data_IF_464130943241
#
_entry.id   IF_464130943241
#
_cell.length_a   1.000
_cell.length_b   1.000
_cell.length_c   1.000
_cell.angle_alpha   90.00
_cell.angle_beta   90.00
_cell.angle_gamma   90.00
#
_symmetry.space_group_name_H-M   'P 1'
#
loop_
_entity.id
_entity.type
_entity.pdbx_description
1 polymer ?
#
# COMPACT_ATOMS: atom_id res chain seq x y z
N UNK A 1 -14.89 17.18 -56.36
CA UNK A 1 -15.35 16.78 -54.58
C UNK A 1 -14.21 15.66 -54.39
N UNK A 2 -13.51 16.38 -53.51
CA UNK A 2 -12.54 15.85 -52.28
C UNK A 2 -11.64 15.22 -52.99
N UNK A 3 -10.00 15.44 -53.18
CA UNK A 3 -9.32 16.12 -52.00
C UNK A 3 -9.32 15.74 -50.90
N UNK A 4 -8.54 14.86 -50.61
CA UNK A 4 -7.83 14.35 -49.23
C UNK A 4 -6.63 13.72 -49.05
N UNK A 5 -5.88 14.33 -48.30
CA UNK A 5 -4.62 14.48 -48.01
C UNK A 5 -3.85 13.56 -46.67
N UNK A 6 -3.54 12.75 -47.14
CA UNK A 6 -2.40 12.02 -46.17
C UNK A 6 -1.30 12.92 -45.69
N UNK A 7 -1.49 13.46 -44.81
CA UNK A 7 -0.03 13.45 -44.37
C UNK A 7 0.06 13.04 -42.88
N UNK A 8 0.82 11.42 -42.99
CA UNK A 8 2.01 11.15 -42.28
C UNK A 8 2.45 11.94 -41.54
N UNK A 9 2.45 12.73 -40.49
CA UNK A 9 3.41 13.49 -39.81
C UNK A 9 4.58 12.09 -39.20
N UNK A 10 5.33 12.04 -39.25
CA UNK A 10 6.70 11.32 -38.99
C UNK A 10 6.91 12.36 -37.11
N UNK A 11 6.41 11.47 -36.45
CA UNK A 11 6.86 12.43 -34.86
C UNK A 11 8.24 11.12 -34.80
N UNK A 12 9.22 11.87 -35.27
CA UNK A 12 10.36 11.31 -34.14
C UNK A 12 10.67 10.71 -32.72
N UNK A 13 10.15 10.15 -32.21
CA UNK A 13 10.61 10.09 -30.81
C UNK A 13 12.34 10.21 -30.42
N UNK A 14 12.64 11.12 -30.31
CA UNK A 14 14.15 11.68 -29.82
C UNK A 14 13.66 11.00 -28.12
N UNK A 15 14.40 9.99 -28.10
CA UNK A 15 14.86 9.13 -26.99
C UNK A 15 15.42 10.13 -26.41
N UNK A 16 15.19 10.64 -25.74
CA UNK A 16 16.53 11.39 -24.18
C UNK A 16 16.61 9.80 -23.82
N UNK A 17 17.99 9.79 -23.80
CA UNK A 17 18.92 8.71 -23.54
C UNK A 17 18.89 9.68 -22.02
N UNK A 18 18.00 9.12 -21.03
CA UNK A 18 18.13 9.80 -19.71
C UNK A 18 19.74 8.98 -19.26
N UNK A 19 20.28 10.34 -18.27
CA UNK A 19 21.78 9.88 -17.63
C UNK A 19 21.29 8.42 -16.69
N UNK A 20 21.65 7.38 -17.17
CA UNK A 20 22.53 6.26 -16.83
C UNK A 20 22.06 6.19 -15.14
N UNK A 21 21.02 6.02 -14.38
CA UNK A 21 20.15 5.96 -13.04
C UNK A 21 21.39 4.34 -12.73
N UNK A 22 22.07 4.55 -11.89
CA UNK A 22 22.62 3.51 -11.46
C UNK A 22 21.77 1.78 -10.94
N UNK A 23 22.24 0.86 -11.87
CA UNK A 23 21.28 -0.27 -11.04
C UNK A 23 20.36 -0.20 -10.27
N UNK A 24 19.30 -0.61 -9.94
CA UNK A 24 18.42 0.17 -9.11
C UNK A 24 18.10 -0.32 -7.48
N UNK A 25 19.01 -1.97 -7.31
CA UNK A 25 19.81 -2.39 -6.46
C UNK A 25 20.75 -1.35 -5.35
N UNK A 26 21.32 -0.53 -6.04
CA UNK A 26 22.48 -0.08 -5.43
C UNK A 26 21.68 1.72 -4.89
N UNK A 27 20.62 2.34 -4.86
CA UNK A 27 19.89 2.61 -3.96
C UNK A 27 19.50 2.31 -2.99
N UNK A 28 19.25 1.57 -2.38
CA UNK A 28 18.99 1.04 -1.01
C UNK A 28 20.10 0.88 -0.08
N UNK A 29 21.45 0.84 -0.32
CA UNK A 29 22.48 1.01 0.44
C UNK A 29 23.11 1.58 0.31
N UNK A 30 22.83 3.11 -0.29
CA UNK A 30 23.88 4.08 -0.57
C UNK A 30 23.60 5.02 0.58
N UNK A 31 25.03 5.45 1.18
CA UNK A 31 24.58 6.55 2.35
C UNK A 31 24.32 7.44 1.67
N UNK A 32 23.36 8.21 2.51
CA UNK A 32 22.58 9.30 2.14
C UNK A 32 23.05 10.80 1.55
N UNK A 33 24.32 10.61 1.48
CA UNK A 33 25.57 11.74 1.34
C UNK A 33 25.44 11.31 -0.20
N UNK A 34 25.59 10.25 -0.99
CA UNK A 34 25.20 10.16 -2.21
C UNK A 34 24.09 10.40 -2.84
N UNK A 35 23.32 10.15 -2.19
CA UNK A 35 21.83 9.77 -2.92
C UNK A 35 21.48 11.49 -2.93
N UNK A 36 21.31 12.84 -1.68
CA UNK A 36 21.76 13.85 -2.12
C UNK A 36 22.31 13.76 -3.52
N UNK A 37 23.29 14.16 -3.39
CA UNK A 37 24.34 14.66 -4.50
C UNK A 37 23.48 13.96 -5.82
N UNK A 38 23.32 12.78 -6.11
CA UNK A 38 22.32 12.51 -7.51
C UNK A 38 20.53 13.42 -7.51
N UNK A 39 20.37 13.15 -6.00
CA UNK A 39 18.93 14.45 -6.10
C UNK A 39 18.65 15.64 -6.69
N UNK A 40 20.05 15.84 -6.74
CA UNK A 40 20.49 16.81 -7.47
C UNK A 40 20.54 17.80 -8.59
N UNK A 41 20.78 16.25 -9.26
CA UNK A 41 21.18 16.18 -10.58
C UNK A 41 20.44 15.95 -11.50
N UNK A 42 19.75 14.93 -11.41
CA UNK A 42 18.84 14.29 -12.32
C UNK A 42 17.32 14.83 -12.23
N UNK A 43 16.86 15.21 -13.24
CA UNK A 43 15.64 14.96 -14.01
C UNK A 43 14.67 16.30 -13.67
N UNK A 44 13.39 16.22 -14.20
CA UNK A 44 12.73 17.34 -14.27
C UNK A 44 11.99 17.68 -13.28
N UNK A 45 12.56 19.19 -12.64
CA UNK A 45 12.28 19.08 -11.80
C UNK A 45 11.23 19.69 -10.96
N UNK A 46 10.79 18.65 -10.46
CA UNK A 46 9.35 19.43 -9.53
C UNK A 46 9.57 20.71 -8.68
N UNK A 47 9.11 21.73 -9.00
CA UNK A 47 9.79 22.97 -8.30
C UNK A 47 9.61 23.11 -6.83
N UNK A 48 9.85 23.90 -6.13
CA UNK A 48 9.50 23.67 -4.40
C UNK A 48 8.23 24.69 -4.41
N UNK A 49 8.02 25.61 -5.25
CA UNK A 49 6.58 26.17 -5.02
C UNK A 49 5.27 25.18 -5.42
N UNK A 50 5.69 24.60 -6.41
CA UNK A 50 4.71 23.49 -6.89
C UNK A 50 4.75 22.77 -5.63
N UNK A 51 5.55 21.82 -5.18
CA UNK A 51 5.78 20.77 -4.22
C UNK A 51 4.99 21.30 -2.69
N UNK A 52 5.10 22.37 -2.64
CA UNK A 52 4.77 22.95 -1.33
C UNK A 52 3.13 23.48 -1.45
N UNK A 53 2.18 23.86 -2.48
CA UNK A 53 1.12 24.06 -2.61
C UNK A 53 0.38 22.94 -3.11
N UNK A 54 0.73 21.67 -4.39
CA UNK A 54 0.15 20.62 -4.49
C UNK A 54 0.23 19.67 -3.30
N UNK A 55 1.08 19.64 -1.84
CA UNK A 55 1.05 19.15 -0.69
C UNK A 55 0.45 19.72 0.30
N UNK A 56 0.14 21.39 0.59
CA UNK A 56 -1.16 22.12 0.98
C UNK A 56 -2.66 22.04 0.93
N UNK A 57 -2.29 21.77 -0.53
CA UNK A 57 -4.24 21.63 -0.94
C UNK A 57 -4.41 19.90 -0.47
N UNK A 58 -3.70 19.16 -0.86
CA UNK A 58 -4.37 17.09 -0.43
C UNK A 58 -3.73 17.28 1.12
N UNK A 59 -3.04 18.00 1.79
CA UNK A 59 -3.17 18.01 3.50
C UNK A 59 -4.09 18.43 3.68
N UNK A 60 -4.81 19.55 3.32
CA UNK A 60 -5.75 20.19 3.89
C UNK A 60 -6.78 19.43 3.23
N UNK A 61 -7.17 18.48 2.26
CA UNK A 61 -8.43 17.70 1.99
C UNK A 61 -8.62 16.86 2.96
N UNK A 62 -7.22 15.83 3.29
CA UNK A 62 -6.80 14.83 4.51
C UNK A 62 -7.22 15.32 5.67
N UNK A 63 -7.29 16.76 6.14
CA UNK A 63 -7.13 17.33 7.75
C UNK A 63 -5.62 16.76 8.05
N UNK A 64 -4.69 16.58 7.10
CA UNK A 64 -3.09 16.68 7.69
C UNK A 64 -2.88 18.11 7.82
N UNK A 65 -1.77 18.39 8.96
CA UNK A 65 -1.10 19.80 9.17
C UNK A 65 0.38 19.69 9.32
N UNK A 66 1.05 18.20 8.79
CA UNK A 66 2.24 17.95 9.14
C UNK A 66 2.73 18.31 7.24
N UNK A 67 4.10 17.80 7.37
CA UNK A 67 5.17 17.64 6.07
C UNK A 67 5.28 16.22 5.84
N UNK A 68 5.18 16.22 4.78
CA UNK A 68 5.53 14.51 3.90
C UNK A 68 6.99 14.24 4.19
N UNK A 69 7.55 14.15 5.49
CA UNK A 69 8.92 13.90 5.81
C UNK A 69 8.77 12.70 7.06
N UNK A 70 7.62 12.67 7.50
CA UNK A 70 6.69 11.51 8.30
C UNK A 70 5.76 10.52 7.83
N UNK A 71 6.53 9.30 7.35
CA UNK A 71 4.90 8.61 6.75
C UNK A 71 4.51 8.17 7.91
N UNK A 72 5.09 7.93 8.94
CA UNK A 72 3.81 7.17 10.40
C UNK A 72 2.65 8.77 10.29
N UNK A 73 3.09 9.13 10.27
CA UNK A 73 1.90 10.35 10.46
C UNK A 73 1.38 10.82 9.25
N UNK A 74 1.56 10.32 8.36
CA UNK A 74 1.32 10.68 6.80
C UNK A 74 -0.27 9.62 6.76
N UNK A 75 0.51 8.17 7.29
CA UNK A 75 -0.38 7.12 6.85
C UNK A 75 -1.54 7.17 7.96
N UNK A 76 -1.50 7.63 9.11
CA UNK A 76 -2.12 8.01 10.11
C UNK A 76 -2.56 9.16 9.26
N UNK A 77 -3.00 10.10 9.34
CA UNK A 77 -3.74 11.00 8.72
C UNK A 77 -4.52 10.77 7.61
N UNK A 78 -4.35 9.68 6.79
CA UNK A 78 -4.94 8.45 5.57
C UNK A 78 -5.73 8.10 6.21
N UNK A 79 -5.78 7.21 7.30
CA UNK A 79 -5.91 6.04 8.06
C UNK A 79 -7.35 6.72 8.78
N UNK A 80 -6.97 8.51 9.20
CA UNK A 80 -8.13 8.47 9.85
C UNK A 80 -8.96 9.32 8.92
N UNK A 81 -8.81 9.75 7.78
CA UNK A 81 -9.79 9.94 6.77
C UNK A 81 -10.65 8.90 6.33
N UNK A 82 -9.80 7.79 6.67
CA UNK A 82 -11.19 6.29 5.91
C UNK A 82 -12.17 6.27 7.19
N UNK A 83 -13.44 6.88 7.18
CA UNK A 83 -14.72 6.18 7.66
C UNK A 83 -15.47 4.95 7.31
N UNK A 84 -16.25 4.84 8.24
CA UNK A 84 -17.28 3.27 7.55
C UNK A 84 -17.78 3.21 6.36
N UNK A 85 -18.45 4.97 5.88
CA UNK A 85 -18.64 5.43 4.86
C UNK A 85 -18.15 5.17 3.69
N UNK A 86 -18.02 4.32 2.35
CA UNK A 86 -17.22 4.35 1.66
C UNK A 86 -17.24 6.03 0.62
N UNK A 87 -18.15 6.69 0.92
CA UNK A 87 -17.73 8.06 0.36
C UNK A 87 -16.05 8.61 0.94
N UNK A 88 -15.65 8.48 2.32
CA UNK A 88 -14.77 9.00 2.34
C UNK A 88 -13.50 8.20 1.73
N UNK A 89 -13.61 6.99 1.53
CA UNK A 89 -12.80 6.50 0.13
C UNK A 89 -12.87 7.19 -0.77
N UNK A 90 -13.97 7.09 -1.51
CA UNK A 90 -14.21 7.82 -2.75
C UNK A 90 -13.76 9.59 -2.98
N UNK A 91 -14.05 10.27 -1.46
CA UNK A 91 -12.88 11.34 -1.29
C UNK A 91 -11.76 11.42 -1.73
N UNK A 92 -11.34 10.39 -1.02
CA UNK A 92 -9.71 10.62 -0.97
C UNK A 92 -8.98 10.41 -2.00
N UNK A 93 -9.68 8.92 -3.03
CA UNK A 93 -9.55 9.07 -4.56
C UNK A 93 -9.20 10.21 -5.65
N UNK A 94 -10.75 11.12 -5.35
CA UNK A 94 -10.94 12.26 -5.65
C UNK A 94 -9.65 13.50 -4.87
N UNK A 95 -9.09 13.27 -4.02
CA UNK A 95 -8.31 13.99 -3.58
C UNK A 95 -6.88 13.69 -4.30
N UNK A 96 -6.56 12.41 -3.76
CA UNK A 96 -5.71 12.07 -4.91
C UNK A 96 -5.75 12.52 -6.52
N UNK A 97 -6.50 12.47 -6.97
CA UNK A 97 -6.73 12.71 -8.76
C UNK A 97 -6.26 14.36 -8.32
N UNK A 98 -7.11 15.22 -7.83
CA UNK A 98 -6.45 16.32 -7.61
C UNK A 98 -5.09 16.86 -7.19
N UNK A 99 -4.39 15.81 -6.76
CA UNK A 99 -3.43 15.83 -6.45
C UNK A 99 -2.31 15.49 -7.66
N UNK A 100 -2.84 14.58 -8.45
CA UNK A 100 -2.16 13.86 -9.62
C UNK A 100 -2.43 15.23 -10.86
N UNK A 101 -3.42 15.82 -10.62
CA UNK A 101 -4.02 17.17 -11.39
C UNK A 101 -2.44 18.17 -11.13
N UNK A 102 -2.68 18.33 -9.86
CA UNK A 102 -2.30 19.70 -9.73
C UNK A 102 -0.59 19.37 -9.65
N UNK A 103 -0.03 18.30 -9.77
CA UNK A 103 1.34 18.50 -10.31
C UNK A 103 2.18 18.30 -11.55
N UNK A 104 0.66 17.82 -12.33
CA UNK A 104 1.03 17.47 -13.91
C UNK A 104 1.89 16.30 -14.26
N UNK A 105 2.59 16.92 -15.55
CA UNK A 105 3.69 15.99 -16.03
C UNK A 105 4.82 15.55 -14.71
N UNK A 106 4.46 16.40 -14.05
CA UNK A 106 5.86 16.48 -12.47
C UNK A 106 5.41 15.49 -11.75
N UNK A 107 4.08 14.57 -11.52
CA UNK A 107 3.55 14.26 -10.25
C UNK A 107 4.59 13.08 -10.07
N UNK A 108 5.10 12.21 -11.14
CA UNK A 108 5.99 11.15 -11.16
C UNK A 108 7.64 11.57 -10.20
N UNK A 109 7.81 12.43 -10.50
CA UNK A 109 9.35 13.03 -9.80
C UNK A 109 8.83 13.76 -8.38
N UNK A 110 7.33 14.67 -8.33
CA UNK A 110 7.30 14.90 -7.38
C UNK A 110 6.69 14.02 -5.71
N UNK A 111 5.86 12.63 -6.55
CA UNK A 111 6.31 11.52 -5.24
C UNK A 111 7.40 10.81 -5.39
N UNK A 112 8.24 10.92 -5.84
CA UNK A 112 9.73 10.13 -5.86
C UNK A 112 10.16 10.18 -4.84
N UNK A 113 10.94 8.94 -3.91
CA UNK A 113 12.02 8.91 -3.52
C UNK A 113 13.04 10.13 -3.33
N UNK A 114 13.30 10.42 -4.34
CA UNK A 114 14.62 11.37 -4.55
C UNK A 114 13.84 12.77 -3.91
N UNK A 115 13.09 13.18 -4.63
CA UNK A 115 12.08 14.23 -4.08
C UNK A 115 11.96 14.42 -2.83
N UNK A 116 11.70 13.40 -1.84
CA UNK A 116 11.11 13.49 -0.58
C UNK A 116 12.34 13.71 0.22
N UNK A 117 13.64 13.17 -0.30
CA UNK A 117 15.26 13.21 0.08
C UNK A 117 15.64 14.24 0.07
N UNK A 118 15.60 15.25 -1.00
CA UNK A 118 15.36 16.81 -1.39
C UNK A 118 14.35 17.38 -0.02
N UNK A 119 13.58 17.18 0.17
CA UNK A 119 12.43 18.09 1.06
C UNK A 119 13.20 17.36 2.35
N UNK A 120 14.17 16.84 2.73
CA UNK A 120 14.75 16.74 3.81
C UNK A 120 14.28 14.53 4.69
N UNK A 121 13.42 14.33 3.90
CA UNK A 121 13.00 13.01 4.76
C UNK A 121 14.36 12.01 4.29
N UNK A 122 14.93 11.39 5.25
CA UNK A 122 15.83 10.36 5.34
C UNK A 122 15.63 9.58 4.56
N UNK A 123 16.51 8.35 4.14
CA UNK A 123 15.99 7.59 2.94
C UNK A 123 14.93 6.27 3.21
N UNK A 124 14.57 6.26 4.27
CA UNK A 124 14.10 5.25 4.65
C UNK A 124 12.35 5.84 4.86
N UNK A 125 12.36 6.84 5.69
CA UNK A 125 11.39 7.98 5.36
C UNK A 125 10.75 8.07 4.15
N UNK A 126 11.97 8.41 2.98
CA UNK A 126 11.15 8.74 1.63
C UNK A 126 11.28 7.89 0.75
N UNK A 127 11.38 6.28 1.03
CA UNK A 127 11.03 5.34 0.50
C UNK A 127 9.49 4.93 0.57
N UNK A 128 9.21 4.72 2.44
CA UNK A 128 7.93 4.80 2.92
C UNK A 128 7.14 5.45 1.85
N UNK A 129 7.47 6.80 2.17
CA UNK A 129 6.41 7.67 1.46
C UNK A 129 5.73 7.60 0.19
N UNK A 130 6.78 7.71 -0.76
CA UNK A 130 6.74 6.79 -1.70
C UNK A 130 5.96 5.85 -1.97
N UNK A 131 5.92 4.66 -1.31
CA UNK A 131 5.37 3.91 -1.51
C UNK A 131 3.85 4.02 -0.71
N UNK A 132 3.62 4.90 -0.54
CA UNK A 132 2.23 5.17 0.15
C UNK A 132 1.57 6.34 -1.07
N UNK A 133 2.82 6.99 -1.69
CA UNK A 133 1.31 7.40 -2.69
C UNK A 133 1.09 6.17 -3.74
N UNK A 134 2.22 5.23 -3.70
CA UNK A 134 2.00 4.39 -4.76
C UNK A 134 0.64 3.24 -4.27
N UNK A 135 0.68 3.29 -3.38
CA UNK A 135 -0.45 2.24 -2.40
C UNK A 135 -1.72 3.11 -2.57
N UNK A 136 -1.81 4.28 -2.87
CA UNK A 136 -2.82 5.22 -2.56
C UNK A 136 -3.39 5.68 -4.04
N UNK A 137 -2.40 5.29 -5.36
CA UNK A 137 -2.52 5.30 -6.19
C UNK A 137 -3.20 3.79 -7.39
N UNK A 138 -2.73 2.62 -6.57
CA UNK A 138 -3.47 1.41 -6.81
C UNK A 138 -4.92 1.55 -6.00
N UNK A 139 -4.76 1.95 -5.32
CA UNK A 139 -6.41 1.71 -4.34
C UNK A 139 -7.46 2.56 -5.12
N UNK A 140 -6.79 4.00 -5.68
CA UNK A 140 -7.63 4.49 -6.47
C UNK A 140 -8.27 4.65 -7.61
N UNK A 141 -7.21 3.58 -8.72
CA UNK A 141 -7.09 3.29 -10.12
C UNK A 141 -7.70 1.57 -9.96
N UNK A 142 -6.61 0.68 -9.80
CA UNK A 142 -6.71 -0.45 -10.06
C UNK A 142 -7.33 -1.30 -9.33
N UNK A 143 -7.48 -0.79 -7.77
CA UNK A 143 -8.12 -1.52 -6.91
C UNK A 143 -9.77 -0.83 -6.60
N UNK A 144 -9.84 0.36 -6.91
CA UNK A 144 -10.94 1.10 -6.59
C UNK A 144 -12.47 0.33 -6.27
N UNK A 145 -12.69 -0.80 -7.51
CA UNK A 145 -13.61 -1.65 -8.08
C UNK A 145 -13.95 -3.31 -6.67
N UNK A 146 -12.92 -3.34 -6.28
CA UNK A 146 -12.69 -4.35 -5.26
C UNK A 146 -13.03 -3.47 -3.96
N UNK A 147 -12.19 -2.35 -3.45
CA UNK A 147 -12.40 -1.60 -2.49
C UNK A 147 -14.12 -1.22 -2.24
N UNK A 148 -14.29 -0.58 -3.25
CA UNK A 148 -15.91 0.12 -3.31
C UNK A 148 -17.03 -1.19 -3.34
N UNK A 149 -16.83 -2.38 -3.59
CA UNK A 149 -18.12 -2.91 -3.91
C UNK A 149 -18.18 -3.76 -2.42
N UNK A 150 -16.56 -3.51 -1.83
CA UNK A 150 -16.79 -4.44 -0.60
C UNK A 150 -15.92 -3.64 0.91
N UNK A 151 -16.62 -2.45 0.93
CA UNK A 151 -15.96 -1.60 1.89
C UNK A 151 -16.03 -1.47 3.36
N UNK A 152 -17.43 -1.81 3.43
CA UNK A 152 -17.88 -2.41 4.74
C UNK A 152 -17.07 -3.22 5.41
N UNK A 153 -16.78 -3.99 4.77
CA UNK A 153 -16.16 -5.20 5.19
C UNK A 153 -14.55 -4.84 5.52
N UNK A 154 -14.02 -4.24 4.05
CA UNK A 154 -12.68 -3.73 4.58
C UNK A 154 -12.22 -2.63 5.26
N UNK A 155 -13.24 -1.98 5.49
CA UNK A 155 -13.38 -1.21 7.05
C UNK A 155 -13.27 -1.71 8.14
N UNK A 156 -14.07 -2.70 8.46
CA UNK A 156 -14.49 -3.61 9.36
C UNK A 156 -13.19 -4.81 9.79
N UNK A 157 -12.54 -4.78 8.88
CA UNK A 157 -11.17 -6.18 8.66
C UNK A 157 -10.31 -5.00 9.25
N UNK A 158 -9.48 -3.62 8.32
CA UNK A 158 -8.92 -2.65 8.66
C UNK A 158 -8.85 -2.27 10.49
N UNK A 159 -10.16 -1.87 10.99
CA UNK A 159 -10.43 -1.33 12.36
C UNK A 159 -10.06 -2.48 13.16
N UNK A 160 -10.40 -4.13 13.37
CA UNK A 160 -10.11 -4.62 14.35
C UNK A 160 -8.59 -5.17 14.84
N UNK A 161 -8.92 -4.98 16.09
CA UNK A 161 -7.87 -5.72 16.78
C UNK A 161 -6.82 -6.77 16.05
N UNK A 162 -7.63 -8.40 15.49
CA UNK A 162 -7.05 -8.97 15.01
C UNK A 162 -6.21 -8.57 13.89
N UNK A 163 -6.30 -7.54 12.96
CA UNK A 163 -6.20 -6.80 11.76
C UNK A 163 -4.71 -6.02 12.49
N UNK A 164 -4.88 -5.07 13.39
CA UNK A 164 -3.82 -4.19 13.95
C UNK A 164 -2.91 -5.16 14.08
N UNK A 165 -3.12 -6.06 15.05
CA UNK A 165 -1.93 -7.47 15.92
C UNK A 165 -0.94 -7.74 14.77
N UNK A 166 -2.06 -8.96 13.61
CA UNK A 166 -1.48 -9.24 12.47
C UNK A 166 -0.26 -8.40 11.74
N UNK A 167 -1.40 -7.35 11.42
CA UNK A 167 -0.16 -6.48 10.54
C UNK A 167 0.62 -5.90 11.13
N UNK A 168 1.03 -5.86 12.51
CA UNK A 168 2.10 -5.48 13.44
C UNK A 168 3.08 -6.58 13.08
N UNK A 169 2.57 -7.96 13.53
CA UNK A 169 3.49 -9.01 13.57
C UNK A 169 4.25 -8.94 11.95
N UNK A 170 3.13 -9.37 10.61
CA UNK A 170 3.81 -8.93 9.72
C UNK A 170 4.99 -7.92 9.46
N UNK A 171 4.70 -6.70 9.79
CA UNK A 171 5.24 -5.75 9.66
C UNK A 171 7.19 -5.90 10.29
N UNK A 172 6.72 -6.34 11.75
CA UNK A 172 8.21 -6.83 12.32
C UNK A 172 9.24 -8.13 12.19
N UNK A 173 8.32 -8.83 11.87
CA UNK A 173 8.43 -9.95 10.76
C UNK A 173 9.34 -9.24 9.18
N UNK A 174 8.79 -8.83 8.72
CA UNK A 174 9.69 -7.82 7.51
C UNK A 174 10.86 -7.19 7.85
N UNK A 175 10.82 -5.94 8.85
CA UNK A 175 11.84 -5.52 8.99
C UNK A 175 13.12 -6.86 9.71
N UNK A 176 12.66 -7.53 10.33
CA UNK A 176 13.92 -8.56 11.45
C UNK A 176 14.50 -9.23 9.91
N UNK A 177 14.36 -9.57 8.72
CA UNK A 177 14.66 -10.24 7.91
C UNK A 177 15.14 -9.92 6.35
N UNK A 178 14.92 -8.26 6.33
CA UNK A 178 15.51 -7.32 5.45
C UNK A 178 16.91 -7.27 5.38
N UNK A 179 17.25 -7.07 3.81
CA UNK A 179 18.08 -6.66 3.81
C UNK A 179 18.54 -6.01 2.02
N UNK A 180 19.22 -5.55 1.89
CA UNK A 180 19.39 -4.82 0.05
C UNK A 180 18.89 -5.46 -0.89
N UNK A 181 19.36 -7.03 -0.38
CA UNK A 181 19.31 -8.58 -1.96
C UNK A 181 18.39 -8.86 -1.36
N UNK A 182 17.45 -8.48 -0.32
CA UNK A 182 16.04 -9.43 -0.48
C UNK A 182 15.00 -8.79 -0.10
N UNK A 183 15.11 -7.92 -0.40
CA UNK A 183 13.73 -6.58 0.73
C UNK A 183 12.62 -6.44 -0.61
N UNK A 184 12.63 -7.14 -2.09
CA UNK A 184 11.67 -7.09 -2.74
C UNK A 184 11.20 -8.58 -2.48
N UNK A 185 11.43 -9.45 -2.09
CA UNK A 185 11.15 -10.72 -1.67
C UNK A 185 10.73 -10.79 -0.59
N UNK A 186 11.16 -10.12 0.38
CA UNK A 186 10.87 -9.73 1.82
C UNK A 186 9.53 -8.85 1.45
N UNK A 187 9.37 -8.06 0.71
CA UNK A 187 7.91 -7.19 0.65
C UNK A 187 6.99 -7.75 0.62
N UNK A 188 6.60 -8.85 -0.86
CA UNK A 188 6.07 -9.95 -1.51
C UNK A 188 5.49 -10.53 -0.32
N UNK A 189 6.43 -11.22 0.87
CA UNK A 189 6.49 -11.90 1.67
C UNK A 189 5.22 -11.30 2.67
N UNK A 190 5.88 -9.51 2.97
CA UNK A 190 4.50 -8.68 3.42
C UNK A 190 3.38 -8.50 3.28
N UNK A 191 3.37 -8.63 2.10
CA UNK A 191 2.08 -8.62 1.28
C UNK A 191 1.48 -9.54 0.59
N UNK A 192 1.80 -10.75 1.20
CA UNK A 192 1.18 -12.02 1.27
C UNK A 192 0.89 -11.94 2.96
N UNK A 193 1.34 -11.67 3.46
CA UNK A 193 1.05 -11.80 5.13
C UNK A 193 0.29 -10.60 5.44
N UNK A 194 -0.60 -9.52 5.11
CA UNK A 194 -0.91 -8.56 5.38
C UNK A 194 -2.99 -8.97 4.59
N UNK A 195 -2.76 -9.46 3.31
CA UNK A 195 -3.80 -10.08 2.46
C UNK A 195 -4.51 -11.39 3.40
N UNK A 196 -3.65 -12.49 4.61
CA UNK A 196 -4.27 -13.42 5.20
C UNK A 196 -5.27 -12.94 5.81
N UNK A 197 -5.52 -11.88 6.64
CA UNK A 197 -6.42 -11.27 7.61
C UNK A 197 -7.98 -11.39 6.54
N UNK A 198 -8.01 -11.29 5.28
CA UNK A 198 -8.99 -10.93 4.70
C UNK A 198 -9.77 -12.83 4.02
N UNK A 199 -8.55 -14.15 4.46
CA UNK A 199 -9.01 -15.63 3.95
C UNK A 199 -9.66 -15.44 5.24
N UNK A 200 -9.63 -15.30 6.62
CA UNK A 200 -10.90 -16.01 7.34
C UNK A 200 -11.80 -14.93 8.12
N UNK A 201 -12.14 -13.77 7.02
CA UNK A 201 -13.61 -12.97 7.41
C UNK A 201 -14.71 -13.84 7.54
N UNK A 202 -15.25 -13.90 8.84
CA UNK A 202 -16.65 -14.27 8.98
C UNK A 202 -17.58 -13.40 8.71
N UNK A 203 -19.05 -13.77 7.76
CA UNK A 203 -20.11 -13.17 7.23
C UNK A 203 -19.89 -12.11 7.48
N UNK A 204 -20.04 -11.02 6.88
CA UNK A 204 -20.71 -11.01 5.51
C UNK A 204 -19.72 -10.90 4.47
N UNK A 205 -18.63 -11.05 4.80
CA UNK A 205 -17.10 -11.24 4.37
C UNK A 205 -17.18 -12.31 3.24
N UNK A 206 -17.91 -12.44 2.31
CA UNK A 206 -17.88 -13.72 1.21
C UNK A 206 -17.00 -13.34 0.04
N UNK A 207 -16.52 -12.36 -0.10
CA UNK A 207 -15.46 -11.70 -0.82
C UNK A 207 -14.29 -11.99 -0.82
N UNK A 208 -13.68 -12.57 0.41
CA UNK A 208 -12.39 -12.89 1.01
C UNK A 208 -11.30 -12.92 -0.43
N UNK A 209 -11.81 -13.56 -1.43
CA UNK A 209 -10.66 -13.44 -2.31
C UNK A 209 -10.38 -11.84 -3.05
N UNK A 210 -11.31 -11.59 -3.34
CA UNK A 210 -11.06 -10.19 -3.88
C UNK A 210 -10.51 -9.33 -2.94
N UNK A 211 -10.70 -9.07 -1.80
CA UNK A 211 -10.20 -8.39 -0.55
C UNK A 211 -8.80 -8.63 0.05
N UNK A 212 -8.30 -10.24 -0.49
CA UNK A 212 -7.28 -10.40 -0.09
C UNK A 212 -6.14 -9.87 -0.92
N UNK A 213 -6.71 -10.36 -2.67
CA UNK A 213 -5.66 -9.76 -3.88
C UNK A 213 -5.77 -8.48 -3.52
N UNK A 214 -6.61 -7.77 -3.43
CA UNK A 214 -6.71 -6.11 -3.15
C UNK A 214 -5.56 -5.47 -2.14
N UNK A 215 -5.14 -6.41 -0.88
CA UNK A 215 -5.03 -5.58 0.28
C UNK A 215 -3.07 -6.57 -0.11
N UNK A 216 -3.13 -7.83 -1.03
CA UNK A 216 -1.61 -7.93 -1.33
C UNK A 216 -1.19 -6.62 -2.39
N UNK A 217 -2.12 -6.57 -3.17
CA UNK A 217 -1.63 -5.19 -4.69
C UNK A 217 -1.27 -4.13 -3.86
N UNK A 218 -2.30 -3.64 -2.84
CA UNK A 218 -2.14 -2.25 -2.38
C UNK A 218 -0.69 -2.46 -1.97
N UNK A 219 0.40 -3.34 -1.10
CA UNK A 219 1.21 -3.78 -0.12
C UNK A 219 2.13 -3.80 -1.56
N UNK A 220 2.19 -4.71 -2.50
CA UNK A 220 3.08 -4.92 -3.91
C UNK A 220 3.26 -3.93 -4.18
N UNK A 221 2.57 -2.63 -4.46
CA UNK A 221 2.49 -1.38 -5.01
C UNK A 221 3.49 -0.72 -4.10
N UNK A 222 3.02 -0.82 -2.65
CA UNK A 222 4.12 0.11 -2.13
C UNK A 222 5.51 -0.26 -2.20
N UNK A 223 6.01 -1.27 -2.41
CA UNK A 223 7.52 -1.52 -3.22
C UNK A 223 7.71 -1.40 -4.27
N UNK A 224 7.34 -0.96 -5.08
CA UNK A 224 7.61 -0.70 -6.89
C UNK A 224 7.68 0.62 -6.69
N UNK A 225 8.70 1.26 -5.87
CA UNK A 225 9.22 2.49 -6.15
C UNK A 225 10.73 2.74 -6.79
N UNK A 226 10.64 3.62 -7.81
CA UNK A 226 12.18 4.09 -9.35
C UNK A 226 12.36 2.75 -9.66
N UNK A 227 10.96 2.06 -10.17
CA UNK A 227 11.18 0.88 -10.92
C UNK A 227 11.80 -0.21 -10.17
N UNK A 228 11.77 -0.63 -8.98
CA UNK A 228 12.66 -1.97 -8.18
C UNK A 228 11.41 -2.58 -7.84
N UNK A 229 11.48 -3.94 -7.46
CA UNK A 229 10.53 -4.64 -7.13
C UNK A 229 9.51 -5.55 -8.30
N UNK A 230 9.65 -4.58 -9.35
CA UNK A 230 8.62 -4.59 -10.69
C UNK A 230 8.34 -6.23 -10.65
N UNK A 231 8.61 -7.25 -10.47
CA UNK A 231 8.93 -9.01 -10.86
C UNK A 231 7.88 -9.52 -9.18
N UNK A 232 7.56 -8.80 -8.39
CA UNK A 232 6.33 -9.07 -7.45
C UNK A 232 5.05 -8.89 -7.60
N UNK A 233 4.80 -10.19 -7.43
CA UNK A 233 2.87 -9.92 -7.67
C UNK A 233 2.42 -10.85 -6.65
N UNK A 234 0.85 -10.80 -6.79
CA UNK A 234 -0.15 -10.88 -5.83
C UNK A 234 -0.59 -12.49 -6.42
N UNK A 235 0.20 -13.58 -6.60
CA UNK A 235 -0.91 -14.42 -7.32
C UNK A 235 -2.11 -14.83 -5.80
N UNK A 236 -3.43 -14.99 -6.16
CA UNK A 236 -4.22 -15.21 -5.11
C UNK A 236 -4.04 -16.39 -4.78
N UNK A 237 -3.66 -16.35 -3.31
CA UNK A 237 -3.93 -17.61 -2.19
C UNK A 237 -5.23 -18.44 -2.14
N UNK A 238 -5.01 -19.42 -3.49
CA UNK A 238 -6.32 -20.36 -3.16
C UNK A 238 -5.96 -21.22 -1.88
N UNK A 239 -7.25 -21.26 -1.02
CA UNK A 239 -6.86 -21.80 0.36
C UNK A 239 -6.70 -23.06 0.59
N UNK A 240 -5.97 -23.87 -0.74
CA UNK A 240 -5.78 -25.60 -0.57
C UNK A 240 -4.70 -25.98 -0.78
N UNK A 241 -3.13 -25.23 -0.91
CA UNK A 241 -2.01 -25.90 -1.38
C UNK A 241 -0.62 -24.60 -1.28
N UNK A 242 0.17 -24.64 -0.64
CA UNK A 242 1.42 -24.36 -0.49
C UNK A 242 2.25 -22.55 0.18
N UNK A 243 0.98 -22.61 1.03
CA UNK A 243 0.92 -21.77 2.37
C UNK A 243 2.57 -21.72 2.65
N UNK A 244 2.41 -23.24 3.60
CA UNK A 244 3.44 -23.20 4.30
C UNK A 244 5.20 -23.06 3.50
N UNK A 245 5.09 -23.29 2.39
CA UNK A 245 6.24 -23.36 1.56
C UNK A 245 6.56 -22.00 1.15
N UNK A 246 5.93 -21.03 1.33
CA UNK A 246 6.26 -19.22 0.84
C UNK A 246 6.77 -18.48 2.14
N UNK A 247 6.46 -19.20 3.65
CA UNK A 247 6.42 -18.28 5.09
C UNK A 247 8.13 -18.51 4.78
N UNK A 248 8.96 -17.72 4.97
CA UNK A 248 9.89 -17.62 5.73
C UNK A 248 10.54 -17.90 6.83
N UNK A 249 11.25 -19.04 7.69
CA UNK A 249 11.52 -18.76 8.97
C UNK A 249 10.48 -18.41 9.96
N UNK A 250 11.05 -17.19 10.95
CA UNK A 250 9.81 -16.94 12.39
C UNK A 250 8.35 -16.08 11.83
N UNK A 251 8.38 -16.15 10.42
CA UNK A 251 6.76 -15.93 10.07
C UNK A 251 5.99 -16.82 10.10
N UNK A 252 6.66 -18.35 10.10
CA UNK A 252 5.83 -19.66 10.51
C UNK A 252 5.13 -19.53 11.61
N UNK A 253 6.10 -19.10 12.32
CA UNK A 253 5.57 -19.09 14.00
C UNK A 253 4.82 -18.26 14.63
N UNK A 254 5.19 -16.92 14.28
CA UNK A 254 4.32 -15.64 14.50
C UNK A 254 2.95 -15.57 13.43
N UNK A 255 2.80 -16.22 12.82
CA UNK A 255 1.44 -16.14 11.92
C UNK A 255 0.34 -17.81 13.17
N UNK A 256 1.43 -18.39 12.85
CA UNK A 256 0.86 -19.77 13.62
C UNK A 256 0.27 -19.36 15.10
N UNK A 257 0.86 -18.67 15.86
CA UNK A 257 0.97 -17.91 17.23
C UNK A 257 -0.37 -17.72 16.95
N UNK A 258 -0.23 -16.45 15.69
CA UNK A 258 -1.87 -15.48 15.91
C UNK A 258 -2.86 -16.01 15.92
N UNK A 259 -2.76 -17.29 14.87
CA UNK A 259 -4.10 -18.17 14.20
C UNK A 259 -4.18 -19.11 15.16
N UNK A 260 -3.20 -19.66 16.55
CA UNK A 260 -4.13 -20.73 17.18
C UNK A 260 -4.64 -19.61 18.49
N UNK A 261 -4.28 -18.45 18.58
CA UNK A 261 -5.11 -17.67 19.42
C UNK A 261 -6.28 -17.23 18.70
N UNK A 262 -6.68 -16.91 17.43
CA UNK A 262 -8.07 -16.33 16.68
C UNK A 262 -8.87 -17.75 16.84
N UNK A 263 -8.06 -18.65 16.40
CA UNK A 263 -9.09 -20.08 16.40
C UNK A 263 -9.73 -20.44 17.51
N UNK A 264 -8.23 -20.81 19.13
CA UNK A 264 -8.98 -20.44 20.25
C UNK A 264 -10.15 -19.83 20.58
N UNK A 265 -10.35 -18.52 20.24
CA UNK A 265 -11.35 -17.58 20.53
C UNK A 265 -12.56 -17.73 19.85
N UNK A 266 -12.13 -17.94 18.44
CA UNK A 266 -13.42 -18.81 17.84
C UNK A 266 -14.26 -19.76 18.08
N UNK A 267 -13.34 -20.96 18.71
CA UNK A 267 -13.34 -21.97 19.69
C UNK A 267 -14.85 -21.54 20.52
N UNK A 268 -14.14 -20.48 21.38
CA UNK A 268 -14.87 -20.50 22.71
C UNK A 268 -16.02 -19.29 22.80
N UNK A 269 -16.26 -18.64 20.92
CA UNK A 269 -17.12 -18.30 20.84
C UNK A 269 -18.40 -18.79 20.77
N UNK A 270 -18.27 -20.38 19.49
CA UNK A 270 -18.74 -21.10 18.84
C UNK A 270 -19.11 -22.29 20.36
N UNK A 271 -18.55 -22.40 21.18
CA UNK A 271 -18.83 -23.21 22.66
C UNK A 271 -19.25 -22.52 23.73
N UNK A 272 -20.81 -21.54 23.40
CA UNK A 272 -21.25 -21.12 24.33
C UNK A 272 -22.34 -22.08 24.87
N UNK A 273 -22.20 -23.21 25.78
CA UNK A 273 -23.23 -24.14 26.20
C UNK A 273 -24.87 -22.84 25.98
N UNK A 274 -25.74 -23.33 25.57
CA UNK A 274 -26.88 -22.74 25.37
C UNK A 274 -27.58 -23.10 26.96
N UNK A 275 -27.08 -22.68 27.80
CA UNK A 275 -27.71 -22.43 29.05
C UNK A 275 -29.64 -22.47 29.07
N UNK A 276 -30.13 -23.72 29.20
CA UNK A 276 -31.89 -23.88 28.65
C UNK A 276 -32.68 -22.96 29.17
N UNK A 277 -33.37 -23.03 28.45
CA UNK A 277 -34.87 -22.65 28.99
C UNK A 277 -35.07 -23.47 30.43
N UNK A 278 -35.65 -22.69 30.94
CA UNK A 278 -36.27 -22.99 32.25
C UNK A 278 -38.08 -22.93 31.89
N UNK A 279 -38.48 -24.13 32.11
CA UNK A 279 -39.79 -24.48 31.73
C UNK A 279 -40.49 -24.01 33.53
N UNK A 280 -40.61 -22.95 33.08
CA UNK A 280 -41.85 -22.63 34.83
C UNK A 280 -43.13 -23.20 34.18
N UNK A 281 -43.34 -24.49 35.27
CA UNK A 281 -45.08 -25.08 35.17
C UNK A 281 -45.79 -24.04 36.69
N UNK A 282 -46.91 -23.32 35.79
CA UNK A 282 -47.41 -23.11 36.59
C UNK A 282 -48.85 -24.28 36.79
N UNK A 283 -49.11 -24.86 38.23
CA UNK A 283 -49.97 -25.28 38.45
C UNK A 283 -50.60 -24.60 39.41
#
# INVERSE_FOLDING_TARGET
>A
MRLLLLFFAVFGFAHCSNPSIPPHDVLFDMPNSAINELAVKAYVPCTDEKFLYCQSQFNAFIGYSGSWSDPVALEQALRAFYKQDISSFLQLCHARTMLYQCFGTEYQTCTSRLQFIKKGANNTNAYQISGVFNSLDFECSGGIIQASQNWDCLYKIWNSDSYQNHKNTCITAFYNNINSENVCIAGQTLAKCFALSFLSADPPCNTAYDLNWFECERIVNMFQIDGNCQNIDCQVMNGGSSFESLLVGNMREAIAAGWISDINQLKAKVYRPSHGHEHDNFN
#
